data_IF_571827818115
#
_entry.id   IF_571827818115
#
_cell.length_a   1.000
_cell.length_b   1.000
_cell.length_c   1.000
_cell.angle_alpha   90.00
_cell.angle_beta   90.00
_cell.angle_gamma   90.00
#
_symmetry.space_group_name_H-M   'P 1'
#
loop_
_entity.id
_entity.type
_entity.pdbx_description
1 polymer ?
#
# COMPACT_ATOMS: atom_id res chain seq x y z
N UNK A 1 -12.23 45.52 -7.57
CA UNK A 1 -11.07 44.94 -7.13
C UNK A 1 -11.57 43.85 -7.28
N UNK A 2 -10.89 42.53 -9.29
CA UNK A 2 -12.33 42.18 -9.39
C UNK A 2 -11.94 40.51 -8.95
N UNK A 3 -13.29 40.15 -8.64
CA UNK A 3 -13.36 38.61 -8.48
C UNK A 3 -13.04 37.67 -10.00
N UNK A 4 -11.77 37.08 -9.89
CA UNK A 4 -11.04 36.25 -10.34
C UNK A 4 -12.04 34.89 -10.35
N UNK A 5 -13.02 35.22 -11.18
CA UNK A 5 -14.17 33.88 -11.17
C UNK A 5 -13.31 33.04 -12.40
N UNK A 6 -12.60 31.73 -11.07
CA UNK A 6 -11.91 30.50 -11.53
C UNK A 6 -13.14 29.78 -12.39
N UNK A 7 -13.40 30.31 -14.02
CA UNK A 7 -14.24 29.56 -14.49
C UNK A 7 -13.71 27.90 -14.68
N UNK A 8 -13.98 27.07 -13.56
CA UNK A 8 -13.60 25.66 -13.94
C UNK A 8 -13.61 24.97 -15.75
N UNK A 9 -12.50 25.10 -16.30
CA UNK A 9 -12.68 24.67 -17.57
C UNK A 9 -13.62 23.08 -17.63
N UNK A 10 -14.46 23.69 -18.94
CA UNK A 10 -15.46 22.54 -18.90
C UNK A 10 -14.42 21.19 -19.26
N UNK A 11 -13.80 20.48 -18.69
CA UNK A 11 -12.89 19.73 -19.04
C UNK A 11 -13.20 18.38 -19.74
N UNK A 12 -13.10 17.81 -21.20
CA UNK A 12 -13.51 16.94 -21.73
C UNK A 12 -13.19 15.54 -20.50
N UNK A 13 -12.16 15.57 -20.04
CA UNK A 13 -11.40 14.36 -20.16
C UNK A 13 -12.27 14.35 -18.24
N UNK A 14 -12.94 14.83 -17.55
CA UNK A 14 -13.58 15.14 -16.15
C UNK A 14 -14.57 14.29 -16.69
N UNK A 15 -15.32 14.97 -17.50
CA UNK A 15 -16.99 14.42 -18.05
C UNK A 15 -16.85 12.87 -18.35
N UNK A 16 -15.46 12.51 -19.02
CA UNK A 16 -15.29 11.45 -19.58
C UNK A 16 -15.16 10.33 -18.53
N UNK A 17 -14.55 10.66 -17.15
CA UNK A 17 -14.53 9.85 -16.15
C UNK A 17 -15.75 9.62 -15.47
N UNK A 18 -16.97 10.79 -15.65
CA UNK A 18 -18.04 11.07 -15.24
C UNK A 18 -18.92 9.25 -15.74
N UNK A 19 -18.62 9.56 -16.78
CA UNK A 19 -20.06 8.91 -17.78
C UNK A 19 -19.52 7.36 -17.99
N UNK A 20 -18.03 7.18 -17.97
CA UNK A 20 -17.47 5.78 -18.40
C UNK A 20 -17.22 4.79 -16.91
N UNK A 21 -17.97 4.16 -16.90
CA UNK A 21 -17.98 3.33 -15.57
C UNK A 21 -17.19 2.35 -15.48
N UNK A 22 -16.17 1.61 -16.37
CA UNK A 22 -15.40 1.43 -16.45
C UNK A 22 -14.07 2.52 -16.23
N UNK A 23 -13.83 3.15 -16.33
CA UNK A 23 -13.27 4.33 -15.60
C UNK A 23 -11.89 3.47 -14.74
N UNK A 24 -12.22 3.53 -13.58
CA UNK A 24 -12.00 2.58 -12.31
C UNK A 24 -11.19 1.70 -12.72
N UNK A 25 -11.30 0.54 -13.67
CA UNK A 25 -11.18 -0.83 -13.92
C UNK A 25 -9.73 -0.29 -14.86
N UNK A 26 -9.72 0.60 -15.71
CA UNK A 26 -8.94 0.62 -16.74
C UNK A 26 -7.76 1.59 -15.87
N UNK A 27 -8.15 2.61 -14.96
CA UNK A 27 -6.34 3.16 -13.70
C UNK A 27 -6.61 1.85 -12.97
N UNK A 28 -6.74 1.33 -12.55
CA UNK A 28 -6.24 -0.09 -12.01
C UNK A 28 -5.57 -1.04 -12.66
N UNK A 29 -5.57 -1.09 -13.97
CA UNK A 29 -5.07 -1.95 -14.94
C UNK A 29 -4.04 -1.17 -15.25
N UNK A 30 -4.03 -0.11 -15.45
CA UNK A 30 -2.82 0.53 -16.02
C UNK A 30 -1.62 0.67 -14.20
N UNK A 31 -2.24 0.94 -13.55
CA UNK A 31 -1.44 1.48 -12.02
C UNK A 31 -0.55 0.07 -11.79
N UNK A 32 -1.47 -0.78 -11.81
CA UNK A 32 -0.57 -2.43 -11.55
C UNK A 32 -0.14 -2.92 -12.58
N UNK A 33 -0.58 -2.33 -14.07
CA UNK A 33 -0.44 -3.44 -14.77
C UNK A 33 1.54 -2.75 -15.46
N UNK A 34 1.58 -1.04 -15.32
CA UNK A 34 3.07 -0.51 -15.27
C UNK A 34 3.94 -1.27 -14.49
N UNK A 35 3.65 -1.10 -13.26
CA UNK A 35 4.67 -1.53 -12.08
C UNK A 35 5.23 -3.13 -12.40
N UNK A 36 4.50 -3.84 -12.93
CA UNK A 36 3.99 -5.47 -12.80
C UNK A 36 5.33 -5.52 -14.19
N UNK A 37 5.05 -4.58 -15.06
CA UNK A 37 5.68 -4.68 -16.20
C UNK A 37 7.48 -3.79 -16.15
N UNK A 38 6.90 -3.10 -15.34
CA UNK A 38 8.59 -2.65 -14.78
C UNK A 38 9.58 -3.65 -14.41
N UNK A 39 8.96 -4.66 -13.03
CA UNK A 39 9.78 -4.89 -12.60
C UNK A 39 9.81 -6.45 -13.04
N UNK A 40 9.38 -7.04 -13.88
CA UNK A 40 9.57 -8.15 -15.36
C UNK A 40 10.60 -7.73 -16.03
N UNK A 41 10.64 -6.39 -16.50
CA UNK A 41 11.57 -5.84 -17.46
C UNK A 41 13.11 -5.83 -17.32
N UNK A 42 12.81 -5.81 -15.61
CA UNK A 42 14.18 -5.27 -15.00
C UNK A 42 14.66 -6.19 -14.10
N UNK A 43 14.67 -8.01 -14.10
CA UNK A 43 14.17 -8.55 -12.94
C UNK A 43 15.77 -9.18 -13.75
N UNK A 44 15.80 -9.24 -15.04
CA UNK A 44 17.01 -10.47 -15.73
C UNK A 44 18.60 -9.15 -15.10
N UNK A 45 18.03 -8.35 -15.23
CA UNK A 45 19.41 -7.22 -14.49
C UNK A 45 19.46 -6.92 -12.63
N UNK A 46 18.09 -7.22 -12.10
CA UNK A 46 18.37 -6.72 -10.04
C UNK A 46 18.80 -8.80 -9.79
N UNK A 47 18.99 -9.61 -10.32
CA UNK A 47 18.86 -11.58 -9.71
C UNK A 47 20.38 -11.09 -8.90
N UNK A 48 21.55 -10.41 -9.29
CA UNK A 48 22.47 -10.58 -8.72
C UNK A 48 22.94 -9.45 -7.86
N UNK A 49 22.23 -8.47 -7.80
CA UNK A 49 22.30 -7.33 -7.41
C UNK A 49 21.34 -6.35 -6.60
N UNK A 50 20.83 -6.97 -4.55
CA UNK A 50 19.51 -6.72 -4.32
C UNK A 50 19.43 -5.12 -4.34
N UNK A 51 20.92 -4.43 -4.13
CA UNK A 51 20.60 -3.09 -4.02
C UNK A 51 19.43 -2.54 -5.46
N UNK A 52 19.94 -2.82 -6.19
CA UNK A 52 19.32 -2.74 -7.58
C UNK A 52 18.05 -2.68 -7.96
N UNK A 53 17.63 -4.19 -7.04
CA UNK A 53 16.45 -4.66 -7.27
C UNK A 53 15.19 -3.65 -5.81
N UNK A 54 16.20 -3.73 -5.04
CA UNK A 54 15.36 -2.49 -4.04
C UNK A 54 15.12 -1.51 -5.07
N UNK A 55 16.17 -0.65 -5.59
CA UNK A 55 15.84 0.34 -6.29
C UNK A 55 14.89 0.80 -7.77
N UNK A 56 15.25 -0.60 -8.04
CA UNK A 56 13.93 -0.94 -9.64
C UNK A 56 12.23 -0.91 -8.36
N UNK A 57 12.12 -1.84 -7.64
CA UNK A 57 11.03 -2.08 -6.98
C UNK A 57 10.21 -0.45 -6.21
N UNK A 58 11.81 0.55 -5.54
CA UNK A 58 11.22 1.64 -5.05
C UNK A 58 10.52 2.43 -6.14
N UNK A 59 11.65 2.11 -7.41
CA UNK A 59 11.18 3.46 -8.66
C UNK A 59 9.97 3.39 -9.29
N UNK A 60 9.71 1.81 -9.07
CA UNK A 60 8.23 1.42 -9.30
C UNK A 60 7.04 1.82 -8.56
N UNK A 61 7.28 1.58 -7.53
CA UNK A 61 6.34 2.41 -6.94
C UNK A 61 6.28 4.08 -6.28
N UNK A 62 7.13 4.58 -6.74
CA UNK A 62 7.24 6.07 -6.31
C UNK A 62 6.16 6.12 -8.43
N UNK A 63 6.54 5.43 -9.02
CA UNK A 63 5.39 6.17 -10.25
C UNK A 63 4.05 5.23 -9.76
N UNK A 64 3.94 4.39 -9.32
CA UNK A 64 2.52 4.35 -9.07
C UNK A 64 1.87 5.33 -8.14
N UNK A 65 2.85 6.28 -7.67
CA UNK A 65 1.97 6.82 -6.52
C UNK A 65 1.89 8.91 -7.57
N UNK A 66 3.02 8.31 -8.37
CA UNK A 66 2.42 9.49 -8.92
C UNK A 66 1.59 9.23 -10.70
N UNK A 67 1.13 7.97 -10.80
CA UNK A 67 -0.06 7.64 -11.92
C UNK A 67 -1.12 7.81 -10.75
N UNK A 68 -1.30 7.28 -9.34
CA UNK A 68 -2.39 7.42 -8.89
C UNK A 68 -2.90 8.96 -8.46
N UNK A 69 -1.65 10.11 -8.52
CA UNK A 69 -1.52 11.47 -8.10
C UNK A 69 -2.30 12.19 -9.60
N UNK A 70 -1.71 11.66 -10.89
CA UNK A 70 -2.31 11.95 -12.48
C UNK A 70 -3.49 11.51 -12.18
N UNK A 71 -4.26 10.39 -12.16
CA UNK A 71 -5.41 9.73 -12.02
C UNK A 71 -6.31 10.70 -11.30
N UNK A 72 -6.34 11.07 -10.16
CA UNK A 72 -7.10 11.94 -9.15
C UNK A 72 -7.12 13.08 -9.66
N UNK A 73 -6.20 13.65 -10.36
CA UNK A 73 -6.00 15.23 -11.01
C UNK A 73 -6.94 15.14 -12.22
N UNK A 74 -6.67 13.73 -12.78
CA UNK A 74 -7.32 13.53 -14.25
C UNK A 74 -8.97 13.50 -14.13
N UNK A 75 -9.51 12.90 -12.96
CA UNK A 75 -10.65 13.28 -12.27
C UNK A 75 -11.63 14.46 -12.18
N UNK A 76 -11.06 15.41 -11.53
CA UNK A 76 -10.69 16.95 -11.06
C UNK A 76 -11.14 16.52 -9.12
N UNK A 77 -10.49 15.44 -8.86
CA UNK A 77 -11.08 15.07 -7.66
C UNK A 77 -9.99 15.82 -6.60
N UNK A 78 -9.69 16.40 -5.35
CA UNK A 78 -8.68 16.98 -5.23
C UNK A 78 -8.18 15.40 -4.30
N UNK A 79 -6.40 15.47 -4.13
CA UNK A 79 -5.61 15.01 -3.78
C UNK A 79 -6.02 14.35 -2.43
N UNK A 80 -6.44 15.83 -1.30
CA UNK A 80 -6.77 15.14 -0.20
C UNK A 80 -7.26 14.24 -0.08
N UNK A 81 -8.14 13.84 -0.92
CA UNK A 81 -9.49 12.51 -0.64
C UNK A 81 -8.47 11.63 -0.58
N UNK A 82 -7.22 11.48 -0.96
CA UNK A 82 -6.43 10.39 -0.93
C UNK A 82 -5.56 9.96 0.48
N UNK A 83 -5.86 11.18 1.16
CA UNK A 83 -5.50 10.87 2.58
C UNK A 83 -4.34 11.65 2.33
N UNK A 84 -4.45 13.24 1.70
CA UNK A 84 -3.13 13.95 1.57
C UNK A 84 -3.86 15.01 2.47
N UNK A 85 -4.99 15.00 2.53
CA UNK A 85 -5.71 15.93 3.80
C UNK A 85 -5.21 16.12 4.91
N UNK A 86 -3.99 16.80 5.59
CA UNK A 86 -3.34 16.73 6.72
C UNK A 86 -3.73 18.15 6.91
N UNK A 87 -5.10 18.04 7.53
CA UNK A 87 -5.28 18.97 8.49
C UNK A 87 -5.08 19.14 10.23
N UNK A 88 -3.39 19.28 10.24
CA UNK A 88 -3.06 19.49 11.13
C UNK A 88 -2.78 20.52 11.62
N UNK A 89 -3.43 20.71 12.72
CA UNK A 89 -2.81 21.75 13.74
C UNK A 89 -3.52 21.82 15.41
N UNK A 90 -3.81 20.53 15.74
CA UNK A 90 -3.91 20.68 17.16
C UNK A 90 -3.11 19.18 16.87
N UNK A 91 -2.43 19.31 18.23
CA UNK A 91 -1.65 18.49 19.09
C UNK A 91 -2.60 16.73 19.30
N UNK A 92 -3.99 17.31 19.63
CA UNK A 92 -4.74 16.06 20.35
C UNK A 92 -5.50 14.96 19.02
N UNK A 93 -5.10 15.42 17.40
CA UNK A 93 -4.92 14.68 16.57
C UNK A 93 -3.75 13.88 16.37
N UNK A 94 -2.68 14.54 16.47
CA UNK A 94 -1.81 13.71 16.24
C UNK A 94 -1.57 12.53 17.12
N UNK A 95 -1.81 12.96 18.81
CA UNK A 95 -1.91 12.07 19.78
C UNK A 95 -2.95 10.96 19.39
N UNK A 96 -4.25 11.21 18.71
CA UNK A 96 -5.36 10.22 18.27
C UNK A 96 -4.48 9.02 17.02
N UNK A 97 -4.13 9.84 16.32
CA UNK A 97 -3.36 8.94 15.20
C UNK A 97 -2.32 8.28 15.90
N UNK A 98 -1.66 8.41 16.81
CA UNK A 98 -0.59 7.53 17.73
C UNK A 98 -1.21 6.57 18.40
N UNK A 99 -2.15 6.87 19.31
CA UNK A 99 -3.24 6.03 20.12
C UNK A 99 -3.51 5.09 18.74
N UNK A 100 -4.46 5.67 17.99
CA UNK A 100 -5.21 4.24 17.23
C UNK A 100 -4.42 3.63 16.26
N UNK A 101 -2.96 3.95 16.04
CA UNK A 101 -1.91 3.33 15.25
C UNK A 101 -1.73 2.39 16.12
N UNK A 102 -1.31 2.21 16.86
CA UNK A 102 -1.06 0.83 17.81
C UNK A 102 -1.95 -0.16 18.19
N UNK A 103 -3.21 -0.22 18.22
CA UNK A 103 -3.90 -1.26 17.99
C UNK A 103 -4.07 -2.09 16.66
N UNK A 104 -4.18 -0.92 15.77
CA UNK A 104 -4.23 -1.01 14.40
C UNK A 104 -2.92 -2.21 13.85
N UNK A 105 -1.55 -1.87 14.45
CA UNK A 105 -0.23 -2.83 14.23
C UNK A 105 -0.54 -3.75 14.67
N UNK A 106 -1.26 -3.95 16.19
CA UNK A 106 -1.03 -5.09 16.78
C UNK A 106 -2.07 -5.83 16.23
N UNK A 107 -2.93 -5.53 16.12
CA UNK A 107 -4.39 -6.43 14.83
C UNK A 107 -3.48 -7.11 13.70
N UNK A 108 -2.87 -5.98 12.90
CA UNK A 108 -2.00 -6.39 11.62
C UNK A 108 -0.59 -6.81 11.95
N UNK A 109 -0.30 -7.19 13.08
CA UNK A 109 1.04 -7.88 13.38
C UNK A 109 0.50 -9.66 13.10
N UNK A 110 -0.85 -9.33 14.19
CA UNK A 110 -1.04 -10.47 15.03
C UNK A 110 -2.08 -11.39 13.75
N UNK A 111 -2.73 -10.71 13.22
CA UNK A 111 -3.25 -11.32 11.64
C UNK A 111 -1.85 -11.91 10.61
N UNK A 112 -0.80 -11.18 10.39
CA UNK A 112 0.23 -11.47 9.81
C UNK A 112 0.90 -12.92 10.30
N UNK A 113 1.14 -13.14 11.74
CA UNK A 113 1.53 -14.37 12.63
C UNK A 113 0.32 -15.36 12.84
N UNK A 114 -0.32 -14.97 12.59
CA UNK A 114 -1.44 -16.16 12.72
C UNK A 114 -1.75 -16.42 11.06
N UNK A 115 -0.91 -16.05 10.51
CA UNK A 115 -1.33 -16.75 8.64
C UNK A 115 0.09 -17.72 8.35
N UNK A 116 0.85 -17.18 9.19
CA UNK A 116 2.30 -18.02 9.24
C UNK A 116 2.27 -19.55 10.21
N UNK A 117 1.62 -19.36 11.17
CA UNK A 117 1.24 -20.23 11.99
C UNK A 117 -0.08 -21.29 11.41
N UNK A 118 -0.61 -20.80 10.20
CA UNK A 118 -2.25 -21.41 9.68
C UNK A 118 -1.42 -21.87 8.06
N UNK A 119 -0.19 -21.46 7.70
CA UNK A 119 0.23 -22.19 6.26
C UNK A 119 0.94 -23.71 6.02
N UNK A 120 0.89 -23.81 7.20
CA UNK A 120 1.93 -25.24 7.41
C UNK A 120 0.55 -26.54 7.43
N UNK A 121 -0.25 -25.95 8.22
CA UNK A 121 -1.61 -26.37 8.33
C UNK A 121 -2.75 -26.83 7.27
N UNK A 122 -2.99 -25.44 6.47
CA UNK A 122 -3.62 -25.65 5.60
C UNK A 122 -3.22 -25.61 4.32
N UNK A 123 -1.80 -25.55 3.62
CA UNK A 123 -1.49 -25.86 2.74
C UNK A 123 0.19 -26.60 2.59
N UNK A 124 0.97 -27.03 3.68
CA UNK A 124 1.54 -28.00 3.53
C UNK A 124 3.15 -27.00 3.24
N UNK A 125 3.02 -25.65 3.74
CA UNK A 125 4.17 -24.54 3.56
C UNK A 125 5.01 -24.37 4.41
N UNK A 126 6.01 -23.64 4.32
CA UNK A 126 6.95 -23.40 5.34
C UNK A 126 6.58 -22.62 6.06
N UNK A 127 6.67 -22.63 7.56
CA UNK A 127 6.20 -21.50 8.45
C UNK A 127 6.98 -20.29 8.51
N UNK A 128 7.60 -20.21 7.77
CA UNK A 128 8.34 -18.51 7.67
C UNK A 128 8.76 -18.23 5.91
N UNK A 129 8.14 -16.48 5.54
CA UNK A 129 9.02 -16.25 4.40
C UNK A 129 9.91 -16.42 3.90
N UNK A 130 10.00 -15.87 2.61
CA UNK A 130 11.43 -15.68 1.61
C UNK A 130 11.85 -14.24 2.03
N UNK A 131 12.45 -13.64 2.75
CA UNK A 131 12.68 -12.18 2.80
C UNK A 131 14.54 -12.15 2.66
N UNK A 132 14.94 -13.17 2.10
CA UNK A 132 16.23 -13.27 1.93
C UNK A 132 16.65 -12.22 1.16
N UNK A 133 15.74 -11.49 0.24
CA UNK A 133 15.89 -10.16 -0.78
C UNK A 133 16.59 -8.94 0.30
N UNK A 134 16.57 -9.15 1.75
CA UNK A 134 16.62 -7.91 2.52
C UNK A 134 18.14 -8.14 3.07
N UNK A 135 18.74 -9.33 2.92
CA UNK A 135 20.22 -9.92 3.57
C UNK A 135 21.01 -9.00 3.30
N UNK A 136 21.07 -8.21 2.11
CA UNK A 136 22.16 -7.09 1.91
C UNK A 136 22.53 -6.05 3.12
N UNK A 137 21.66 -5.82 3.70
CA UNK A 137 21.80 -4.93 4.92
C UNK A 137 21.67 -5.07 6.78
N UNK A 138 21.81 -6.98 6.47
CA UNK A 138 21.98 -7.60 7.87
C UNK A 138 23.64 -7.07 8.34
N UNK A 139 24.10 -6.62 9.47
CA UNK A 139 24.85 -6.41 10.32
C UNK A 139 25.65 -4.89 9.57
N UNK A 140 25.00 -4.20 8.67
CA UNK A 140 25.42 -3.36 7.92
C UNK A 140 24.44 -1.88 8.28
N UNK A 141 24.49 -1.05 9.36
CA UNK A 141 24.13 0.09 9.40
C UNK A 141 23.36 0.67 8.44
N UNK A 142 24.50 1.17 8.05
CA UNK A 142 24.21 2.57 6.51
C UNK A 142 23.42 1.66 5.46
N UNK A 143 23.38 0.90 5.77
CA UNK A 143 22.11 0.05 4.35
C UNK A 143 20.85 -0.26 4.90
N UNK A 144 20.95 -0.61 6.26
CA UNK A 144 19.63 -0.72 6.87
C UNK A 144 19.13 0.64 7.00
N UNK A 145 19.92 1.90 7.07
CA UNK A 145 19.17 3.13 7.17
C UNK A 145 18.61 3.84 6.15
N UNK A 146 19.50 3.30 5.07
CA UNK A 146 18.90 3.59 3.59
C UNK A 146 17.44 2.98 3.52
N UNK A 147 17.67 1.47 3.29
CA UNK A 147 16.06 0.91 3.36
C UNK A 147 15.45 1.01 3.97
N UNK A 148 15.52 1.65 5.44
CA UNK A 148 14.45 2.46 6.59
C UNK A 148 13.83 3.46 5.62
N UNK A 149 14.44 4.60 5.03
CA UNK A 149 14.35 5.94 4.52
C UNK A 149 13.36 5.35 3.38
N UNK A 150 13.41 4.31 2.72
CA UNK A 150 13.31 3.70 0.80
C UNK A 150 11.89 2.65 1.54
N UNK A 151 11.69 2.37 2.50
CA UNK A 151 10.50 1.48 3.29
C UNK A 151 9.44 2.25 3.88
N UNK A 152 10.17 3.72 4.21
CA UNK A 152 9.03 4.02 4.96
C UNK A 152 8.32 5.10 4.18
N UNK A 153 8.73 5.21 3.07
CA UNK A 153 8.31 6.73 1.62
C UNK A 153 7.53 5.21 0.70
N UNK A 154 7.90 4.51 0.46
CA UNK A 154 7.94 2.96 -0.84
C UNK A 154 6.54 2.73 0.03
N UNK A 155 6.98 1.78 1.06
CA UNK A 155 6.21 0.88 1.54
C UNK A 155 5.09 1.51 2.60
N UNK A 156 5.68 1.87 3.81
CA UNK A 156 4.85 2.22 4.65
C UNK A 156 3.72 3.71 4.23
N UNK A 157 4.09 4.59 3.60
CA UNK A 157 3.47 5.38 2.76
C UNK A 157 2.80 5.06 1.39
N UNK A 158 3.75 4.90 0.96
CA UNK A 158 2.89 4.48 -0.63
C UNK A 158 1.55 3.43 -0.62
N UNK A 159 2.43 2.22 0.10
CA UNK A 159 1.04 0.94 0.05
C UNK A 159 0.14 1.50 0.71
N UNK A 160 -0.39 1.99 1.64
CA UNK A 160 -1.26 2.88 2.49
C UNK A 160 -2.18 3.51 1.08
N UNK A 161 -1.12 4.60 0.94
CA UNK A 161 -1.85 4.98 -0.69
C UNK A 161 -2.48 4.37 -1.48
N UNK A 162 -1.59 3.83 -2.29
CA UNK A 162 -2.01 3.01 -3.27
C UNK A 162 -3.36 2.16 -2.91
N UNK A 163 -3.06 0.68 -2.01
CA UNK A 163 -4.03 -0.11 -1.77
C UNK A 163 -5.41 0.27 -0.39
N UNK A 164 -5.01 1.38 0.34
CA UNK A 164 -6.27 1.63 0.80
C UNK A 164 -6.68 2.79 0.29
N UNK A 165 -6.18 4.29 -0.03
CA UNK A 165 -6.69 5.57 -0.72
C UNK A 165 -7.18 4.79 -1.74
N UNK A 166 -6.39 4.73 -3.02
CA UNK A 166 -6.74 4.50 -4.35
C UNK A 166 -7.53 3.34 -4.90
N UNK A 167 -6.74 1.89 -4.55
CA UNK A 167 -7.65 1.00 -4.81
C UNK A 167 -8.71 0.89 -4.45
N UNK A 168 -9.08 0.76 -2.91
CA UNK A 168 -10.75 1.01 -1.83
C UNK A 168 -11.58 1.57 -2.54
N UNK A 169 -10.90 3.00 -3.19
CA UNK A 169 -12.05 4.28 -3.32
C UNK A 169 -12.45 3.38 -4.86
N UNK A 170 -11.70 2.90 -6.18
CA UNK A 170 -11.47 1.97 -7.45
C UNK A 170 -12.62 0.63 -6.78
N UNK A 171 -12.42 0.47 -6.25
CA UNK A 171 -12.84 -0.81 -5.76
C UNK A 171 -14.53 -0.67 -5.41
N UNK A 172 -14.91 0.69 -4.76
CA UNK A 172 -15.85 0.81 -4.12
C UNK A 172 -16.65 1.32 -5.16
N UNK A 173 -16.23 1.97 -6.33
CA UNK A 173 -16.96 2.50 -7.36
C UNK A 173 -17.68 1.37 -8.28
N UNK A 174 -16.91 0.15 -8.54
CA UNK A 174 -17.05 -1.08 -9.05
C UNK A 174 -17.68 -1.75 -8.84
N UNK A 175 -17.82 -1.80 -7.06
CA UNK A 175 -18.88 -2.87 -6.40
C UNK A 175 -20.29 -1.92 -5.99
N UNK A 176 -20.40 -0.68 -6.27
CA UNK A 176 -21.44 0.29 -5.76
C UNK A 176 -23.05 -0.50 -6.31
N UNK A 177 -23.13 -0.86 -6.63
CA UNK A 177 -24.56 -1.52 -6.53
C UNK A 177 -24.69 -3.28 -6.12
N UNK A 178 -23.45 -3.51 -5.41
CA UNK A 178 -23.40 -4.81 -4.43
C UNK A 178 -23.65 -4.54 -3.15
N UNK A 179 -24.81 -5.73 -2.54
CA UNK A 179 -25.42 -5.49 -0.87
C UNK A 179 -23.92 -5.93 -0.13
N UNK A 180 -22.77 -6.49 -0.29
CA UNK A 180 -21.03 -7.16 -0.19
C UNK A 180 -20.60 -5.95 -0.38
N UNK A 181 -20.72 -4.59 -0.72
CA UNK A 181 -19.61 -3.89 -1.37
C UNK A 181 -18.44 -3.59 -0.14
N UNK A 182 -18.54 -3.27 0.58
CA UNK A 182 -17.42 -3.20 1.71
C UNK A 182 -16.58 -4.02 1.86
N UNK A 183 -17.47 -5.41 2.13
CA UNK A 183 -16.71 -6.92 2.24
C UNK A 183 -15.39 -7.06 0.59
N UNK A 184 -16.31 -7.16 -0.04
CA UNK A 184 -15.59 -7.21 -1.31
C UNK A 184 -14.63 -6.37 -1.48
N UNK A 185 -14.63 -5.25 -1.20
CA UNK A 185 -13.42 -3.93 -0.67
C UNK A 185 -12.45 -4.53 -0.05
N UNK A 186 -13.12 -4.94 0.99
CA UNK A 186 -12.05 -5.33 1.89
C UNK A 186 -10.86 -6.82 1.10
N UNK A 187 -11.82 -7.72 0.81
CA UNK A 187 -11.09 -8.55 0.14
C UNK A 187 -10.11 -8.66 -1.15
N UNK A 188 -10.66 -7.91 -1.75
CA UNK A 188 -9.79 -7.67 -3.14
C UNK A 188 -9.03 -6.73 -3.02
N UNK A 189 -9.03 -6.06 -1.80
CA UNK A 189 -7.61 -5.02 -1.70
C UNK A 189 -6.90 -6.02 -1.07
N UNK A 190 -7.38 -7.01 0.03
CA UNK A 190 -6.19 -7.24 0.67
C UNK A 190 -5.69 -8.90 -0.33
N UNK A 191 -6.37 -9.31 -0.97
CA UNK A 191 -5.74 -10.13 -1.94
C UNK A 191 -4.63 -9.65 -2.98
N UNK A 192 -4.83 -8.62 -3.66
CA UNK A 192 -4.17 -7.59 -4.42
C UNK A 192 -3.07 -6.95 -3.84
N UNK A 193 -3.19 -6.80 -2.51
CA UNK A 193 -2.13 -6.60 -1.42
C UNK A 193 -1.25 -7.85 -1.61
N UNK A 194 -1.42 -8.77 -1.11
CA UNK A 194 -1.21 -9.60 -0.78
C UNK A 194 -0.13 -10.45 -1.94
N UNK A 195 -0.56 -10.70 -3.45
CA UNK A 195 0.19 -10.85 -4.68
C UNK A 195 0.91 -10.03 -5.28
N UNK A 196 1.67 -8.48 -4.39
CA UNK A 196 2.31 -7.90 -4.65
C UNK A 196 3.46 -8.52 -3.85
N UNK A 197 3.31 -9.04 -2.85
CA UNK A 197 4.26 -9.46 -2.00
C UNK A 197 5.08 -11.18 -2.37
N UNK A 198 4.57 -11.48 -3.94
CA UNK A 198 4.67 -12.81 -4.50
C UNK A 198 6.35 -13.04 -4.77
N UNK A 199 7.17 -11.98 -4.34
CA UNK A 199 8.67 -12.42 -4.62
C UNK A 199 9.00 -12.81 -3.13
N UNK A 200 8.47 -12.93 -1.97
CA UNK A 200 8.36 -13.64 -0.34
C UNK A 200 7.85 -14.77 -0.76
N UNK A 201 7.67 -15.65 -1.52
CA UNK A 201 6.86 -16.79 -2.14
C UNK A 201 5.39 -16.77 -1.34
N UNK A 202 4.92 -18.22 -1.66
CA UNK A 202 3.16 -18.10 -1.17
C UNK A 202 2.85 -18.01 0.17
N UNK A 203 4.01 -18.12 1.05
CA UNK A 203 3.81 -17.41 2.16
C UNK A 203 3.73 -16.38 2.90
N UNK A 204 4.60 -15.60 2.00
CA UNK A 204 4.70 -13.97 1.96
C UNK A 204 3.00 -13.22 1.62
N UNK A 205 2.53 -13.65 0.41
CA UNK A 205 1.67 -13.81 -0.04
C UNK A 205 0.52 -13.70 0.35
N UNK A 206 0.17 -14.92 1.61
CA UNK A 206 -0.57 -15.42 2.28
C UNK A 206 -0.34 -14.32 4.08
N UNK A 207 0.44 -14.38 4.38
CA UNK A 207 1.22 -13.47 5.24
C UNK A 207 0.04 -11.94 5.17
N UNK A 208 0.44 -11.27 4.02
CA UNK A 208 0.65 -10.07 3.63
C UNK A 208 -0.87 -9.95 3.41
N UNK A 209 -1.77 -10.80 2.57
CA UNK A 209 -3.10 -11.10 2.42
C UNK A 209 -4.41 -10.82 3.90
N UNK A 210 -3.59 -11.58 4.91
CA UNK A 210 -3.92 -11.49 6.23
C UNK A 210 -3.54 -10.14 6.90
N UNK A 211 -2.58 -9.57 6.85
CA UNK A 211 -2.22 -8.33 7.11
C UNK A 211 -3.41 -7.34 6.47
N UNK A 212 -3.33 -6.93 5.25
CA UNK A 212 -4.31 -6.78 4.42
C UNK A 212 -5.86 -6.85 4.53
N UNK A 213 -6.40 -7.75 5.05
CA UNK A 213 -7.60 -7.60 5.40
C UNK A 213 -7.74 -6.93 7.16
N UNK A 214 -6.44 -6.82 7.95
CA UNK A 214 -6.60 -6.03 9.05
C UNK A 214 -6.49 -4.75 8.85
N UNK A 215 -5.67 -4.19 8.25
CA UNK A 215 -5.41 -2.67 7.26
C UNK A 215 -7.30 -2.37 6.87
N UNK A 216 -7.39 -3.13 5.88
CA UNK A 216 -8.34 -2.76 5.03
C UNK A 216 -9.75 -2.52 6.05
N UNK A 217 -9.61 -3.19 7.25
CA UNK A 217 -11.14 -3.47 8.15
C UNK A 217 -10.74 -2.28 9.07
N UNK A 218 -9.84 -1.65 9.58
CA UNK A 218 -9.42 -0.46 10.31
C UNK A 218 -9.65 0.60 9.02
N UNK A 219 -9.16 0.64 7.80
CA UNK A 219 -9.20 2.25 7.48
C UNK A 219 -10.42 2.04 6.98
N UNK A 220 -11.63 1.01 6.96
CA UNK A 220 -12.79 1.34 7.01
C UNK A 220 -13.48 2.19 7.98
N UNK A 221 -13.38 1.22 9.24
CA UNK A 221 -13.91 1.34 10.67
C UNK A 221 -13.39 2.73 11.56
N UNK A 222 -12.17 3.12 10.53
CA UNK A 222 -11.73 4.40 11.76
C UNK A 222 -11.76 5.51 10.70
N UNK A 223 -12.70 5.72 9.55
CA UNK A 223 -13.61 6.67 8.38
C UNK A 223 -12.18 7.03 8.02
N UNK A 224 -11.50 6.40 6.90
CA UNK A 224 -10.86 6.44 6.13
C UNK A 224 -9.48 7.41 6.34
N UNK A 225 -9.13 7.21 7.86
CA UNK A 225 -8.04 8.22 8.42
C UNK A 225 -6.43 7.35 8.30
N UNK A 226 -6.00 7.91 6.75
CA UNK A 226 -5.08 7.22 6.40
C UNK A 226 -4.02 7.29 7.10
N UNK A 227 -3.01 8.27 7.53
CA UNK A 227 -2.02 8.26 8.60
C UNK A 227 -2.20 7.42 9.80
N UNK A 228 -3.12 6.70 10.08
CA UNK A 228 -3.26 6.07 11.53
C UNK A 228 -2.68 4.58 11.14
N UNK A 229 -2.83 4.08 9.78
CA UNK A 229 -2.65 2.79 9.18
C UNK A 229 -1.15 3.18 8.13
N UNK A 230 -0.46 4.27 8.07
CA UNK A 230 0.66 4.42 7.62
C UNK A 230 1.61 4.62 9.07
N UNK A 231 1.24 5.24 10.33
CA UNK A 231 1.90 4.87 11.33
C UNK A 231 1.96 3.24 11.79
N UNK A 232 1.10 2.92 11.91
CA UNK A 232 0.62 1.32 11.97
C UNK A 232 1.81 0.56 11.08
N UNK A 233 2.00 1.15 10.00
CA UNK A 233 2.17 0.10 9.08
C UNK A 233 3.82 0.44 8.97
N UNK A 234 4.55 1.70 9.44
CA UNK A 234 5.89 1.48 9.80
C UNK A 234 6.41 1.34 10.88
N UNK A 235 5.79 1.22 11.83
CA UNK A 235 6.05 -0.04 13.12
C UNK A 235 6.49 -0.86 12.77
N UNK A 236 5.43 -1.89 11.42
CA UNK A 236 5.16 -3.46 10.94
C UNK A 236 6.85 -3.33 10.51
N UNK A 237 7.00 -2.65 9.08
CA UNK A 237 8.51 -2.37 9.03
C UNK A 237 9.47 -2.47 9.48
N UNK A 238 9.91 -1.57 10.47
CA UNK A 238 10.87 -1.01 11.60
C UNK A 238 10.99 -2.51 12.14
N UNK A 239 9.99 -3.07 12.82
CA UNK A 239 10.03 -4.22 13.15
C UNK A 239 10.56 -5.82 12.36
N UNK A 240 10.45 -5.36 11.12
CA UNK A 240 11.04 -6.82 10.10
C UNK A 240 11.99 -6.11 9.84
N UNK A 241 12.52 -5.28 9.56
CA UNK A 241 13.75 -4.78 9.20
C UNK A 241 14.76 -4.76 10.36
N UNK A 242 14.73 -4.52 11.67
CA UNK A 242 15.28 -4.71 12.49
C UNK A 242 15.33 -6.27 12.80
N UNK A 243 14.25 -6.80 12.85
CA UNK A 243 14.45 -8.81 12.96
C UNK A 243 15.77 -8.98 11.85
N UNK A 244 15.34 -8.89 11.11
CA UNK A 244 16.60 -9.17 9.62
C UNK A 244 17.74 -8.88 9.57
N UNK A 245 17.72 -7.49 10.64
CA UNK A 245 19.23 -7.09 10.71
C UNK A 245 19.86 -7.59 11.91
N UNK A 246 19.23 -7.88 13.23
CA UNK A 246 20.14 -8.47 13.87
C UNK A 246 19.91 -10.08 13.87
N UNK A 247 19.56 -10.53 12.51
CA UNK A 247 19.30 -11.79 12.33
C UNK A 247 18.17 -13.16 12.74
N UNK A 248 17.03 -12.49 13.48
CA UNK A 248 15.89 -12.96 13.63
C UNK A 248 15.27 -12.94 12.32
N UNK A 249 15.25 -14.50 11.22
CA UNK A 249 14.17 -14.56 10.39
C UNK A 249 14.39 -15.88 10.72
#
# INVERSE_FOLDING_TARGET
>A
MEKIHHQRRDNRVEQWFKKNPMSSLIELLMVFGSVILIIELFKPSTHQHPLRAQAVVWGANVLMIAMVCLGQWLRGEPLKDLGFAVKTNTFKKILQALMWSVPVFVTALAAFILASALAPLLFDLPAHTDTSGYNYFKDRPGLLLLSLLGVYLVSSFGEELVYRAFLMDRLGRLFKNFRLQKLLMVVFSAIIFGLAHYTWGLVGVFQTTFMGIALAVFYLALGRRLIILIMAHVYMDTLLFLSIYFGGA
#
